data_IF_960557604011
#
_entry.id   IF_960557604011
#
_cell.length_a   1.000
_cell.length_b   1.000
_cell.length_c   1.000
_cell.angle_alpha   90.00
_cell.angle_beta   90.00
_cell.angle_gamma   90.00
#
_symmetry.space_group_name_H-M   'P 1'
#
loop_
_entity.id
_entity.type
_entity.pdbx_description
1 polymer ?
#
# COMPACT_ATOMS: atom_id res chain seq x y z
N UNK A 1 -20.00 -32.36 -6.68
CA UNK A 1 -19.49 -33.35 -6.36
C UNK A 1 -19.58 -33.44 -4.16
N UNK A 2 -20.08 -34.36 -3.78
CA UNK A 2 -19.66 -33.77 -2.08
C UNK A 2 -18.93 -34.86 -1.75
N UNK A 3 -18.33 -35.09 -0.97
CA UNK A 3 -17.32 -35.93 -0.31
C UNK A 3 -17.67 -36.15 1.36
N UNK A 4 -17.51 -36.88 1.44
CA UNK A 4 -17.99 -37.71 3.33
C UNK A 4 -17.54 -36.47 3.78
N UNK A 5 -16.48 -36.08 3.90
CA UNK A 5 -15.70 -34.65 4.85
C UNK A 5 -16.09 -33.77 4.37
N UNK A 6 -16.87 -33.44 3.76
CA UNK A 6 -17.82 -32.07 3.27
C UNK A 6 -17.03 -30.81 2.42
N UNK A 7 -15.93 -31.57 1.22
CA UNK A 7 -15.73 -30.52 0.57
C UNK A 7 -17.01 -30.69 -1.31
N UNK A 8 -16.70 -29.43 -1.30
CA UNK A 8 -17.69 -29.26 -2.91
C UNK A 8 -17.42 -28.60 -3.84
N UNK A 9 -17.74 -29.38 -4.86
CA UNK A 9 -17.27 -28.52 -6.09
C UNK A 9 -18.91 -28.79 -6.64
N UNK A 10 -19.68 -27.25 -7.38
CA UNK A 10 -20.80 -27.73 -7.24
C UNK A 10 -20.86 -26.33 -9.15
N UNK A 11 -21.25 -26.76 -9.68
CA UNK A 11 -21.66 -26.29 -10.88
C UNK A 11 -23.54 -26.42 -11.26
N UNK A 12 -24.04 -24.95 -11.02
CA UNK A 12 -25.60 -24.79 -11.03
C UNK A 12 -26.27 -25.69 -12.24
N UNK A 13 -25.53 -24.98 -13.46
CA UNK A 13 -26.31 -24.89 -14.93
C UNK A 13 -26.71 -23.84 -15.21
N UNK A 14 -26.32 -22.76 -14.81
CA UNK A 14 -26.41 -21.66 -14.72
C UNK A 14 -25.27 -20.38 -15.06
N UNK A 15 -24.47 -21.20 -14.85
CA UNK A 15 -23.03 -20.92 -15.24
C UNK A 15 -22.29 -20.63 -14.01
N UNK A 16 -22.25 -20.75 -12.84
CA UNK A 16 -21.84 -20.34 -11.71
C UNK A 16 -20.81 -21.69 -11.26
N UNK A 17 -20.10 -21.16 -10.54
CA UNK A 17 -19.45 -22.45 -9.89
C UNK A 17 -18.94 -21.97 -8.32
N UNK A 18 -18.85 -22.78 -7.47
CA UNK A 18 -18.76 -22.77 -5.82
C UNK A 18 -18.07 -24.17 -5.30
N UNK A 19 -17.28 -23.52 -5.01
CA UNK A 19 -15.90 -24.51 -4.55
C UNK A 19 -16.03 -24.14 -2.90
N UNK A 20 -16.25 -25.31 -2.40
CA UNK A 20 -15.39 -24.81 -0.56
C UNK A 20 -15.10 -26.58 -0.03
N UNK A 21 -14.22 -25.77 0.84
CA UNK A 21 -13.27 -26.30 1.85
C UNK A 21 -13.58 -26.43 3.54
N UNK A 22 -13.79 -27.59 4.29
CA UNK A 22 -14.02 -27.12 5.45
C UNK A 22 -12.52 -27.13 6.12
N UNK A 23 -11.81 -26.82 5.36
CA UNK A 23 -10.12 -27.26 6.22
C UNK A 23 -9.21 -26.18 4.97
N UNK A 24 -8.80 -26.28 4.26
CA UNK A 24 -7.47 -25.77 3.75
C UNK A 24 -7.62 -26.43 1.87
N UNK A 25 -7.50 -25.18 1.11
CA UNK A 25 -7.29 -24.97 -0.21
C UNK A 25 -6.16 -25.23 -0.89
N UNK A 26 -5.67 -25.36 -1.74
CA UNK A 26 -4.33 -25.31 -2.28
C UNK A 26 -3.97 -25.57 -3.60
N UNK A 27 -3.76 -24.21 -4.63
CA UNK A 27 -3.67 -23.75 -6.02
C UNK A 27 -1.99 -23.79 -6.33
N UNK A 28 -1.68 -24.95 -6.84
CA UNK A 28 -0.16 -24.29 -7.28
C UNK A 28 -0.15 -25.21 -8.87
N UNK A 29 0.66 -24.16 -9.79
CA UNK A 29 0.89 -24.69 -10.90
C UNK A 29 2.35 -24.33 -11.30
N UNK A 30 3.05 -25.24 -12.33
CA UNK A 30 4.27 -25.30 -12.59
C UNK A 30 4.59 -23.70 -13.66
N UNK A 31 3.82 -23.44 -14.48
CA UNK A 31 3.93 -22.58 -14.62
C UNK A 31 3.08 -21.14 -14.27
N UNK A 32 1.87 -21.13 -14.89
CA UNK A 32 1.25 -19.73 -14.61
C UNK A 32 -0.03 -19.51 -13.81
N UNK A 33 -0.25 -18.93 -12.75
CA UNK A 33 -2.03 -18.73 -12.42
C UNK A 33 -2.30 -17.73 -13.03
N UNK A 34 -3.72 -17.50 -13.69
CA UNK A 34 -3.68 -16.61 -14.16
C UNK A 34 -5.27 -15.92 -13.47
N UNK A 35 -5.78 -15.30 -13.05
CA UNK A 35 -6.82 -14.68 -12.62
C UNK A 35 -7.47 -13.23 -13.00
N UNK A 36 -8.57 -13.99 -13.78
CA UNK A 36 -9.40 -12.36 -14.99
C UNK A 36 -11.09 -12.54 -14.59
N UNK A 37 -11.60 -11.37 -14.08
CA UNK A 37 -12.48 -11.00 -13.71
C UNK A 37 -13.36 -9.81 -14.54
N UNK A 38 -14.50 -9.75 -15.44
CA UNK A 38 -14.77 -8.73 -16.29
C UNK A 38 -15.40 -7.45 -15.63
N UNK A 39 -15.72 -8.07 -13.95
CA UNK A 39 -16.19 -6.87 -13.25
C UNK A 39 -15.71 -6.47 -11.80
N UNK A 40 -15.67 -7.80 -10.87
CA UNK A 40 -14.93 -7.80 -9.53
C UNK A 40 -14.02 -9.28 -8.95
N UNK A 41 -13.08 -8.81 -8.44
CA UNK A 41 -12.62 -9.60 -7.45
C UNK A 41 -12.84 -9.22 -6.42
N UNK A 42 -12.83 -10.35 -5.08
CA UNK A 42 -13.16 -9.96 -3.99
C UNK A 42 -12.37 -11.26 -2.84
N UNK A 43 -11.62 -10.93 -2.08
CA UNK A 43 -11.05 -11.16 -1.27
C UNK A 43 -11.00 -10.74 -0.03
N UNK A 44 -11.19 -11.84 1.17
CA UNK A 44 -12.12 -11.73 2.63
C UNK A 44 -11.26 -12.61 3.27
N UNK A 45 -10.19 -12.54 4.18
CA UNK A 45 -9.27 -13.24 4.97
C UNK A 45 -9.95 -13.03 6.48
N UNK A 46 -10.02 -14.10 7.37
CA UNK A 46 -10.25 -13.72 9.02
C UNK A 46 -8.98 -13.39 9.66
N UNK A 47 -7.97 -13.57 9.37
CA UNK A 47 -6.74 -13.24 10.06
C UNK A 47 -5.59 -12.75 8.81
N UNK A 48 -5.09 -13.62 8.77
CA UNK A 48 -3.56 -12.82 7.74
C UNK A 48 -4.05 -13.05 6.37
N UNK A 49 -3.46 -11.92 5.40
CA UNK A 49 -2.89 -12.21 4.15
C UNK A 49 -1.72 -11.93 3.62
N UNK A 50 -1.49 -12.48 3.31
CA UNK A 50 0.09 -12.61 2.90
C UNK A 50 0.33 -12.56 1.48
N UNK A 51 1.16 -11.90 0.53
CA UNK A 51 1.90 -11.95 -0.71
C UNK A 51 3.27 -11.97 -0.72
N UNK A 52 3.31 -12.98 -1.17
CA UNK A 52 5.29 -13.24 -1.91
C UNK A 52 5.42 -13.27 -3.04
N UNK A 53 5.98 -12.02 -3.52
CA UNK A 53 6.89 -11.86 -5.03
C UNK A 53 8.21 -12.38 -5.03
N UNK A 54 8.63 -13.55 -5.39
CA UNK A 54 10.61 -14.14 -5.74
C UNK A 54 11.26 -12.85 -6.53
N UNK A 55 10.47 -11.59 -7.30
CA UNK A 55 11.62 -10.81 -8.46
C UNK A 55 10.84 -9.50 -8.16
N UNK A 56 9.77 -9.40 -8.46
CA UNK A 56 8.35 -8.14 -8.54
C UNK A 56 7.36 -8.39 -8.66
N UNK A 57 6.92 -7.35 -7.97
CA UNK A 57 5.45 -7.10 -7.71
C UNK A 57 4.86 -5.80 -8.40
N UNK A 58 4.18 -5.65 -9.27
CA UNK A 58 3.39 -4.80 -10.03
C UNK A 58 1.68 -5.05 -9.43
N UNK A 59 1.66 -3.53 -8.90
CA UNK A 59 0.21 -3.10 -9.00
C UNK A 59 -0.15 -1.83 -9.64
N UNK A 60 -1.15 -2.37 -10.69
CA UNK A 60 -1.73 -0.75 -11.33
C UNK A 60 -2.93 -0.48 -11.31
N UNK A 61 -3.32 0.71 -10.85
CA UNK A 61 -4.83 1.00 -10.74
C UNK A 61 -5.32 2.11 -11.30
N UNK A 62 -6.22 1.86 -12.38
CA UNK A 62 -6.68 3.37 -12.98
C UNK A 62 -7.53 4.12 -12.86
N UNK A 63 -8.45 3.90 -10.83
CA UNK A 63 -8.90 4.99 -10.87
C UNK A 63 -8.47 5.47 -9.46
N UNK A 64 -9.03 4.63 -8.10
CA UNK A 64 -8.86 5.35 -7.27
C UNK A 64 -7.82 3.45 -6.21
N UNK A 65 -6.93 3.54 -5.18
CA UNK A 65 -6.68 3.07 -4.32
C UNK A 65 -6.34 3.49 -3.10
N UNK A 66 -7.11 2.92 -2.59
CA UNK A 66 -7.88 3.12 -0.58
C UNK A 66 -7.09 2.25 0.15
N UNK A 67 -6.16 2.41 1.18
CA UNK A 67 -5.56 1.60 2.02
C UNK A 67 -6.14 1.84 3.74
N UNK A 68 -6.90 1.30 3.97
CA UNK A 68 -6.86 1.58 5.15
C UNK A 68 -6.46 0.84 6.32
N UNK A 69 -5.56 1.34 7.58
CA UNK A 69 -4.29 0.29 8.50
C UNK A 69 -4.85 1.01 9.49
N UNK A 70 -5.63 0.24 10.49
CA UNK A 70 -5.77 0.60 11.97
C UNK A 70 -4.71 0.67 13.02
N UNK A 71 -3.54 0.17 12.79
CA UNK A 71 -2.55 -0.21 13.29
C UNK A 71 -1.26 0.02 12.61
N UNK A 72 -0.03 -0.23 12.37
CA UNK A 72 1.27 -0.09 11.81
C UNK A 72 0.83 -0.09 10.21
N UNK A 73 1.82 0.79 9.21
CA UNK A 73 1.72 0.56 8.27
C UNK A 73 3.22 1.05 7.97
N UNK A 74 4.33 -0.13 7.42
CA UNK A 74 6.06 0.04 7.56
C UNK A 74 5.98 -0.10 5.78
N UNK A 75 6.78 0.80 5.64
CA UNK A 75 7.75 0.73 4.25
C UNK A 75 8.91 0.78 4.51
N UNK A 76 9.79 -0.41 4.28
CA UNK A 76 11.41 -0.82 4.00
C UNK A 76 11.65 -1.16 2.52
N UNK A 77 12.36 -0.52 1.92
CA UNK A 77 12.86 -0.30 0.87
C UNK A 77 14.21 -0.07 0.33
N UNK A 78 15.32 0.08 -0.03
CA UNK A 78 16.34 0.12 -0.70
C UNK A 78 16.11 1.96 -1.04
N UNK A 79 15.44 2.42 -2.40
CA UNK A 79 14.92 3.56 -2.51
C UNK A 79 13.66 3.58 -3.11
N UNK A 80 12.81 4.54 -2.45
CA UNK A 80 11.63 5.28 -2.53
C UNK A 80 10.86 6.48 -3.71
N UNK A 81 10.75 6.38 -4.28
CA UNK A 81 10.06 7.33 -5.26
C UNK A 81 8.67 7.57 -5.29
N UNK A 82 8.34 8.60 -5.04
CA UNK A 82 6.77 9.20 -5.09
C UNK A 82 6.21 10.28 -5.84
N UNK A 83 5.63 10.08 -6.89
CA UNK A 83 5.05 11.08 -7.69
C UNK A 83 4.07 11.86 -7.66
N UNK A 84 3.84 12.80 -7.24
CA UNK A 84 2.38 13.05 -7.16
C UNK A 84 1.89 14.53 -8.04
N UNK A 85 0.98 14.28 -8.86
CA UNK A 85 1.13 15.14 -10.43
C UNK A 85 -0.15 16.59 -9.53
N UNK A 86 -0.85 16.01 -9.24
CA UNK A 86 -2.51 16.46 -7.92
C UNK A 86 -1.68 17.02 -6.67
N UNK A 87 -2.64 17.40 -5.53
CA UNK A 87 -2.24 18.07 -4.65
C UNK A 87 -1.77 16.72 -3.48
N UNK A 88 -1.09 16.87 -2.88
CA UNK A 88 -1.09 15.58 -1.58
C UNK A 88 -1.25 16.48 -0.36
N UNK A 89 -2.12 16.44 0.36
CA UNK A 89 -2.30 16.69 1.51
C UNK A 89 -1.52 15.27 2.59
N UNK A 90 -1.10 15.65 3.94
CA UNK A 90 -0.06 14.48 4.83
C UNK A 90 -0.60 15.62 6.41
N UNK A 91 -1.55 14.58 6.91
CA UNK A 91 -2.04 14.87 8.30
C UNK A 91 -1.64 14.06 8.94
N UNK A 92 -0.52 14.96 9.86
CA UNK A 92 -0.17 13.98 10.97
C UNK A 92 -0.69 14.32 12.59
N UNK A 93 -1.08 13.55 13.34
CA UNK A 93 -2.33 13.69 14.45
C UNK A 93 -1.27 13.53 15.14
N UNK A 94 0.17 12.38 15.67
CA UNK A 94 1.00 12.63 16.29
C UNK A 94 2.35 13.31 15.58
N UNK A 95 3.49 12.56 15.97
CA UNK A 95 5.18 13.24 15.43
C UNK A 95 5.13 13.02 14.38
N UNK A 96 6.20 13.48 13.37
CA UNK A 96 6.47 13.77 12.28
C UNK A 96 8.07 13.09 12.53
N UNK A 97 8.50 12.28 12.90
CA UNK A 97 10.35 12.60 12.69
C UNK A 97 10.87 12.28 11.09
N UNK A 98 11.47 12.87 10.66
CA UNK A 98 12.78 12.65 9.32
C UNK A 98 13.95 12.96 9.49
N UNK A 99 14.53 11.64 9.05
CA UNK A 99 16.04 11.38 9.17
C UNK A 99 16.74 10.72 7.86
N UNK A 100 17.24 11.89 7.75
CA UNK A 100 18.13 11.23 6.46
C UNK A 100 19.51 12.17 6.16
N UNK A 101 20.69 11.62 5.68
CA UNK A 101 21.80 12.01 5.53
C UNK A 101 21.90 13.35 4.74
N UNK A 102 20.98 14.11 3.80
CA UNK A 102 20.69 14.54 2.89
C UNK A 102 18.93 15.02 2.99
N UNK A 103 18.52 16.67 3.47
CA UNK A 103 17.30 16.84 3.51
C UNK A 103 16.93 17.88 2.90
N UNK A 104 16.03 18.42 1.70
CA UNK A 104 15.94 19.53 0.76
C UNK A 104 14.62 19.54 0.38
N UNK A 105 13.79 20.38 0.63
CA UNK A 105 12.72 21.26 0.40
C UNK A 105 12.54 21.95 -0.37
N UNK A 106 11.65 22.39 -1.49
CA UNK A 106 12.10 23.26 -2.91
C UNK A 106 10.12 23.27 -3.29
N UNK A 107 9.91 24.76 -3.04
CA UNK A 107 8.61 25.11 -3.90
C UNK A 107 8.90 25.24 -4.89
N UNK A 108 8.56 24.79 -6.29
CA UNK A 108 9.01 25.63 -7.37
C UNK A 108 8.24 26.51 -8.20
N UNK A 109 7.29 27.10 -6.89
CA UNK A 109 6.24 27.80 -7.70
C UNK A 109 5.96 28.79 -6.38
N UNK A 110 5.49 29.49 -5.86
CA UNK A 110 4.98 30.24 -4.80
C UNK A 110 5.63 30.02 -3.36
N UNK A 111 4.87 30.32 -2.28
CA UNK A 111 6.16 30.39 -0.73
C UNK A 111 6.18 29.05 -0.34
N UNK A 112 7.08 28.92 0.35
CA UNK A 112 7.13 27.88 1.38
C UNK A 112 6.86 27.86 2.80
N UNK A 113 5.47 27.42 3.61
CA UNK A 113 4.88 28.27 4.53
C UNK A 113 5.52 26.80 6.02
N UNK A 114 6.43 27.47 6.68
CA UNK A 114 6.30 26.43 8.02
C UNK A 114 6.23 27.50 9.25
N UNK A 115 5.15 26.87 9.78
CA UNK A 115 4.40 27.32 10.87
C UNK A 115 4.44 26.45 12.21
N UNK A 116 4.72 26.69 13.52
CA UNK A 116 4.39 25.72 14.39
C UNK A 116 3.34 26.99 15.55
N UNK A 117 2.66 26.24 16.42
CA UNK A 117 1.71 26.71 17.17
C UNK A 117 2.87 27.48 18.16
N UNK A 118 3.62 27.11 18.90
CA UNK A 118 4.54 27.88 19.58
C UNK A 118 6.23 28.17 18.76
N UNK A 119 7.03 27.59 19.26
CA UNK A 119 8.41 27.52 18.69
C UNK A 119 8.92 26.87 17.49
N UNK A 120 9.64 27.48 16.50
CA UNK A 120 9.83 26.87 15.62
C UNK A 120 11.45 26.73 15.55
N UNK A 121 12.02 25.77 15.63
CA UNK A 121 13.64 25.44 15.66
C UNK A 121 14.61 25.06 14.45
N UNK A 122 15.35 25.81 13.81
CA UNK A 122 16.56 25.62 12.77
C UNK A 122 17.20 25.56 13.39
N UNK A 123 17.93 24.18 13.36
CA UNK A 123 19.61 24.37 14.22
C UNK A 123 20.54 23.68 13.15
N UNK A 124 21.60 24.13 12.76
CA UNK A 124 22.87 23.45 12.52
C UNK A 124 23.78 22.78 13.53
N UNK A 125 24.31 21.95 13.45
CA UNK A 125 25.28 21.51 14.29
C UNK A 125 26.56 22.66 14.35
N UNK A 126 26.84 23.31 13.43
CA UNK A 126 27.70 24.40 12.84
C UNK A 126 26.73 25.50 12.99
N UNK A 127 26.40 25.68 11.67
CA UNK A 127 25.35 26.49 11.47
C UNK A 127 24.09 26.46 11.15
N UNK A 128 22.73 27.44 10.95
CA UNK A 128 21.62 27.63 10.07
C UNK A 128 21.71 28.34 9.43
N UNK A 129 22.11 27.93 8.15
CA UNK A 129 22.22 29.35 6.89
C UNK A 129 20.67 29.76 6.56
N UNK A 130 19.96 30.62 6.79
CA UNK A 130 18.71 31.33 6.42
C UNK A 130 19.18 32.33 5.76
N UNK A 131 19.10 32.65 4.20
CA UNK A 131 19.71 34.08 3.39
C UNK A 131 18.39 34.57 2.60
N UNK A 132 18.52 35.26 2.20
CA UNK A 132 17.66 35.89 1.17
C UNK A 132 18.35 36.00 -0.53
N UNK A 133 18.21 35.18 -1.38
CA UNK A 133 19.12 35.49 -2.69
C UNK A 133 19.42 36.59 -3.10
#
# INVERSE_FOLDING_TARGET
MKDPSGNKFFMDGAGNIEVNAPKNMTLTAGENININATQNISLNTGENYTINAGNDMTTSVGNNSVINIANTHQHNSKDYTQKVDGKKTVNILGDLEETSSKYSHTAQNGDVTIQSANVSKLLGKVDALVNKS
#
